data_IF_768383509816
#
_entry.id   IF_768383509816
#
_cell.length_a   1.000
_cell.length_b   1.000
_cell.length_c   1.000
_cell.angle_alpha   90.00
_cell.angle_beta   90.00
_cell.angle_gamma   90.00
#
_symmetry.space_group_name_H-M   'P 1'
#
loop_
_entity.id
_entity.type
_entity.pdbx_description
1 polymer ?
#
# COMPACT_ATOMS: atom_id res chain seq x y z
N UNK A 1 -20.54 49.06 1.91
CA UNK A 1 -19.36 48.29 1.33
C UNK A 1 -18.66 47.70 2.70
N UNK A 2 -18.65 46.63 2.67
CA UNK A 2 -18.63 45.51 3.53
C UNK A 2 -19.00 44.13 3.14
N UNK A 3 -18.03 43.69 2.13
CA UNK A 3 -18.52 42.13 1.62
C UNK A 3 -17.71 41.23 1.96
N UNK A 4 -18.75 39.98 2.67
CA UNK A 4 -18.34 39.36 3.29
C UNK A 4 -18.04 37.69 2.39
N UNK A 5 -16.89 37.42 2.36
CA UNK A 5 -16.58 36.21 1.86
C UNK A 5 -15.96 34.98 2.49
N UNK A 6 -17.66 34.67 2.87
CA UNK A 6 -17.71 33.41 3.42
C UNK A 6 -17.43 32.13 2.42
N UNK A 7 -15.89 31.67 2.83
CA UNK A 7 -15.34 30.29 1.88
C UNK A 7 -15.79 29.49 2.59
N UNK A 8 -16.70 28.53 1.97
CA UNK A 8 -17.35 27.62 2.44
C UNK A 8 -16.57 26.41 1.66
N UNK A 9 -15.66 26.45 2.74
CA UNK A 9 -15.11 24.93 2.70
C UNK A 9 -16.31 23.31 2.91
N UNK A 10 -16.14 22.99 1.20
CA UNK A 10 -17.20 21.90 1.19
C UNK A 10 -17.00 20.79 2.44
N UNK A 11 -17.52 20.30 2.51
CA UNK A 11 -17.68 19.26 4.10
C UNK A 11 -16.23 18.23 3.37
N UNK A 12 -15.91 17.29 4.17
CA UNK A 12 -15.27 16.33 3.61
C UNK A 12 -15.81 15.18 3.61
N UNK A 13 -16.31 14.86 2.63
CA UNK A 13 -16.73 13.30 1.79
C UNK A 13 -15.61 12.62 1.72
N UNK A 14 -15.98 11.32 2.54
CA UNK A 14 -14.89 10.19 2.21
C UNK A 14 -14.77 10.06 0.77
N UNK A 15 -13.71 9.65 0.27
CA UNK A 15 -12.73 10.37 -0.95
C UNK A 15 -13.21 8.95 -2.23
N UNK A 16 -14.27 8.15 -1.54
CA UNK A 16 -14.86 7.25 -2.37
C UNK A 16 -15.71 7.89 -3.40
N UNK A 17 -15.62 8.17 -4.40
CA UNK A 17 -16.70 8.92 -5.21
C UNK A 17 -15.85 8.63 -6.99
N UNK A 18 -15.48 8.21 -6.89
CA UNK A 18 -15.03 7.37 -8.37
C UNK A 18 -14.93 5.69 -7.73
N UNK A 19 -15.69 4.63 -8.35
CA UNK A 19 -15.91 3.77 -7.60
C UNK A 19 -15.34 2.53 -8.81
N UNK A 20 -15.17 3.72 -10.05
CA UNK A 20 -14.58 3.09 -11.55
C UNK A 20 -12.99 2.81 -11.27
N UNK A 21 -12.36 4.21 -10.62
CA UNK A 21 -10.88 4.34 -10.42
C UNK A 21 -10.65 3.31 -9.23
N UNK A 22 -11.40 3.01 -8.25
CA UNK A 22 -10.89 2.13 -6.83
C UNK A 22 -11.02 0.42 -7.84
N UNK A 23 -12.05 0.23 -8.59
CA UNK A 23 -11.75 -0.98 -8.91
C UNK A 23 -10.76 -1.00 -10.11
N UNK A 24 -10.33 -0.22 -10.89
CA UNK A 24 -9.28 -0.58 -11.54
C UNK A 24 -8.20 -0.31 -10.84
N UNK A 25 -8.16 0.02 -9.29
CA UNK A 25 -6.52 0.07 -8.97
C UNK A 25 -6.90 -1.84 -8.29
N UNK A 26 -8.03 -2.21 -7.77
CA UNK A 26 -7.91 -3.74 -7.37
C UNK A 26 -7.71 -4.56 -8.10
N UNK A 27 -8.12 -4.36 -9.50
CA UNK A 27 -7.87 -5.33 -10.76
C UNK A 27 -6.27 -4.90 -11.37
N UNK A 28 -5.62 -3.70 -11.06
CA UNK A 28 -4.02 -3.73 -11.70
C UNK A 28 -3.31 -4.16 -10.45
N UNK A 29 -3.56 -3.97 -9.16
CA UNK A 29 -2.76 -4.48 -7.87
C UNK A 29 -3.07 -6.15 -7.81
N UNK A 30 -4.59 -6.66 -8.35
CA UNK A 30 -4.34 -8.08 -8.09
C UNK A 30 -3.77 -8.74 -9.35
N UNK A 31 -3.66 -8.06 -10.20
CA UNK A 31 -2.75 -8.45 -11.42
C UNK A 31 -1.40 -8.22 -11.50
N UNK A 32 -0.47 -7.29 -10.32
CA UNK A 32 0.84 -6.49 -10.02
C UNK A 32 1.02 -8.18 -8.95
N UNK A 33 0.02 -8.42 -8.12
CA UNK A 33 0.71 -8.98 -7.13
C UNK A 33 0.55 -10.86 -6.96
N UNK A 34 -0.04 -10.89 -8.26
CA UNK A 34 -0.60 -12.62 -9.18
C UNK A 34 0.98 -12.62 -9.92
N UNK A 35 0.92 -11.89 -11.08
CA UNK A 35 2.31 -11.89 -12.31
C UNK A 35 3.62 -11.80 -11.69
N UNK A 36 3.65 -10.93 -10.35
CA UNK A 36 5.28 -10.36 -10.00
C UNK A 36 5.82 -10.86 -8.55
N UNK A 37 4.54 -11.01 -8.03
CA UNK A 37 4.67 -11.82 -6.56
C UNK A 37 4.29 -13.10 -6.49
N UNK A 38 3.33 -13.80 -6.50
CA UNK A 38 2.84 -15.08 -6.39
C UNK A 38 3.30 -16.29 -7.30
N UNK A 39 3.16 -16.42 -8.32
CA UNK A 39 2.98 -17.23 -9.76
C UNK A 39 4.41 -17.22 -10.26
N UNK A 40 5.63 -16.18 -10.45
CA UNK A 40 7.17 -17.10 -10.59
C UNK A 40 7.48 -17.71 -9.69
N UNK A 41 6.77 -17.02 -7.92
CA UNK A 41 7.65 -18.43 -7.24
C UNK A 41 6.98 -19.44 -7.24
N UNK A 42 5.79 -19.90 -7.66
CA UNK A 42 5.08 -21.14 -7.89
C UNK A 42 6.43 -21.66 -9.02
N UNK A 43 6.72 -20.87 -10.41
CA UNK A 43 7.10 -21.69 -10.91
C UNK A 43 8.60 -21.66 -10.41
N UNK A 44 9.37 -21.16 -9.89
CA UNK A 44 10.78 -21.14 -8.89
C UNK A 44 10.74 -22.45 -8.49
N UNK A 45 10.09 -22.50 -7.58
CA UNK A 45 9.72 -23.53 -6.93
C UNK A 45 9.30 -25.06 -7.59
N UNK A 46 8.42 -24.93 -8.79
CA UNK A 46 8.42 -26.34 -9.58
C UNK A 46 9.65 -26.62 -10.03
N UNK A 47 10.33 -25.44 -10.31
CA UNK A 47 11.54 -25.75 -11.21
C UNK A 47 12.63 -26.29 -10.31
N UNK A 48 12.43 -26.33 -9.08
CA UNK A 48 13.75 -26.56 -8.45
C UNK A 48 13.03 -28.01 -7.50
N UNK A 49 12.09 -28.88 -8.12
CA UNK A 49 11.31 -29.89 -7.05
C UNK A 49 10.94 -29.23 -5.20
N UNK A 50 10.71 -28.48 -5.36
CA UNK A 50 10.26 -28.13 -3.78
C UNK A 50 9.01 -28.35 -3.69
N UNK A 51 8.04 -28.16 -4.71
CA UNK A 51 6.47 -28.59 -5.32
C UNK A 51 6.80 -28.72 -6.06
N UNK A 52 5.76 -29.73 -6.57
CA UNK A 52 5.49 -30.26 -7.67
C UNK A 52 4.11 -30.00 -8.34
N UNK A 53 3.36 -29.76 -9.93
CA UNK A 53 2.00 -30.01 -9.93
C UNK A 53 1.45 -31.09 -9.75
N UNK A 54 1.82 -32.46 -9.93
CA UNK A 54 1.30 -33.31 -8.66
C UNK A 54 1.04 -33.33 -7.21
N UNK A 55 1.86 -32.55 -6.79
CA UNK A 55 1.60 -31.76 -5.00
C UNK A 55 0.35 -31.25 -4.86
N UNK A 56 0.30 -30.18 -5.92
CA UNK A 56 -0.54 -29.24 -6.16
C UNK A 56 -1.86 -29.51 -6.22
N UNK A 57 -1.99 -30.28 -7.23
CA UNK A 57 -3.54 -31.36 -7.33
C UNK A 57 -3.62 -32.29 -6.09
N UNK A 58 -2.80 -33.02 -5.65
CA UNK A 58 -3.53 -34.12 -3.76
C UNK A 58 -3.61 -32.94 -2.80
N UNK A 59 -2.57 -31.64 -2.96
CA UNK A 59 -3.24 -31.01 -1.94
C UNK A 59 -4.30 -30.34 -2.21
N UNK A 60 -4.97 -30.24 -3.00
CA UNK A 60 -6.40 -29.54 -3.53
C UNK A 60 -7.53 -30.33 -3.08
N UNK A 61 -7.52 -31.71 -3.35
CA UNK A 61 -8.33 -32.78 -2.89
C UNK A 61 -8.23 -32.75 -1.27
N UNK A 62 -6.97 -32.65 -1.14
CA UNK A 62 -7.33 -33.09 0.40
C UNK A 62 -7.46 -31.86 1.28
N UNK A 63 -7.30 -30.65 0.84
CA UNK A 63 -7.54 -29.56 1.65
C UNK A 63 -8.70 -29.19 1.92
N UNK A 64 -9.43 -29.27 3.40
CA UNK A 64 -10.53 -29.30 4.30
C UNK A 64 -10.96 -27.97 4.14
N UNK A 65 -12.10 -26.83 4.05
CA UNK A 65 -12.57 -25.89 4.24
C UNK A 65 -12.12 -25.10 5.86
N UNK A 66 -11.80 -26.29 6.61
CA UNK A 66 -11.32 -25.94 8.31
C UNK A 66 -10.31 -25.63 8.55
N UNK A 67 -8.93 -26.23 7.37
CA UNK A 67 -7.61 -26.32 7.07
C UNK A 67 -7.42 -24.84 6.23
N UNK A 68 -8.08 -24.11 5.53
CA UNK A 68 -7.76 -22.66 5.13
C UNK A 68 -8.03 -21.74 6.31
N UNK A 69 -6.73 -20.71 5.67
CA UNK A 69 -5.99 -19.73 6.33
C UNK A 69 -6.70 -18.42 6.02
N UNK A 70 -7.57 -18.56 4.59
CA UNK A 70 -8.38 -17.36 3.95
C UNK A 70 -9.68 -17.79 5.04
N UNK A 71 -10.52 -16.49 5.48
CA UNK A 71 -11.64 -16.85 5.48
C UNK A 71 -12.17 -15.30 5.44
N UNK A 72 -12.55 -15.01 4.35
CA UNK A 72 -12.66 -14.00 3.57
C UNK A 72 -14.65 -13.77 4.36
N UNK A 73 -14.44 -12.45 5.20
CA UNK A 73 -16.06 -12.04 5.60
C UNK A 73 -16.84 -11.84 4.09
N UNK A 74 -18.11 -11.65 4.69
CA UNK A 74 -19.19 -11.38 3.64
C UNK A 74 -19.35 -9.74 3.27
N UNK A 75 -19.23 -9.39 2.41
CA UNK A 75 -19.67 -7.59 2.12
C UNK A 75 -20.96 -7.29 3.70
N UNK A 76 -20.33 -6.32 4.27
CA UNK A 76 -20.92 -5.48 5.21
C UNK A 76 -21.88 -4.68 4.61
N UNK A 77 -22.96 -5.17 3.66
CA UNK A 77 -23.94 -3.86 2.86
C UNK A 77 -24.02 -4.51 1.72
N UNK A 78 -25.23 -4.14 0.94
CA UNK A 78 -25.68 -4.72 -0.55
C UNK A 78 -24.97 -3.24 -1.65
N UNK A 79 -24.35 -1.61 -1.14
CA UNK A 79 -24.20 -0.62 -1.98
C UNK A 79 -23.18 -1.32 -3.07
N UNK A 80 -22.94 -0.17 -3.79
CA UNK A 80 -21.66 -0.41 -4.60
C UNK A 80 -20.58 -0.35 -3.67
N UNK A 81 -20.04 1.15 -2.47
CA UNK A 81 -19.77 1.18 -1.82
C UNK A 81 -18.90 -0.27 -1.00
N UNK A 82 -19.88 -0.69 -0.29
CA UNK A 82 -19.48 -1.85 0.71
C UNK A 82 -18.92 -3.24 0.05
N UNK A 83 -19.52 -2.90 -1.39
CA UNK A 83 -18.82 -4.29 -2.28
C UNK A 83 -17.30 -4.53 -2.98
N UNK A 84 -17.18 -2.73 -3.13
CA UNK A 84 -16.04 -2.12 -3.73
C UNK A 84 -14.82 -2.48 -2.27
N UNK A 85 -15.46 -1.65 -0.92
CA UNK A 85 -14.71 -2.16 0.09
C UNK A 85 -14.36 -3.31 0.58
N UNK A 86 -15.59 -4.49 0.18
CA UNK A 86 -15.00 -5.97 -0.15
C UNK A 86 -14.14 -6.57 -0.57
N UNK A 87 -14.13 -6.29 -1.99
CA UNK A 87 -12.96 -6.27 -3.03
C UNK A 87 -11.41 -6.02 -2.36
N UNK A 88 -11.28 -4.35 -2.04
CA UNK A 88 -9.96 -3.97 -1.59
C UNK A 88 -9.48 -5.23 -0.61
N UNK A 89 -10.76 -5.13 0.90
CA UNK A 89 -10.38 -5.97 1.69
C UNK A 89 -9.87 -7.74 1.73
N UNK A 90 -10.36 -8.00 0.26
CA UNK A 90 -10.38 -9.51 -0.09
C UNK A 90 -8.95 -9.68 -0.55
N UNK A 91 -8.72 -8.27 -1.60
CA UNK A 91 -7.15 -8.27 -2.09
C UNK A 91 -6.10 -8.17 -1.20
N UNK A 92 -6.20 -7.30 -0.06
CA UNK A 92 -5.60 -7.49 1.18
C UNK A 92 -5.12 -8.70 1.68
N UNK A 93 -6.06 -8.92 2.15
CA UNK A 93 -5.82 -10.78 2.87
C UNK A 93 -5.23 -11.66 1.73
N UNK A 94 -5.52 -11.37 0.29
CA UNK A 94 -4.70 -12.14 -0.68
C UNK A 94 -3.12 -11.70 -0.75
N UNK A 95 -2.79 -10.65 -0.64
CA UNK A 95 -1.70 -9.92 -0.31
C UNK A 95 -1.04 -10.62 0.95
N UNK A 96 -1.48 -10.56 1.99
CA UNK A 96 -0.78 -11.37 3.00
C UNK A 96 -0.54 -12.41 3.40
N UNK A 97 -1.48 -13.40 2.06
CA UNK A 97 -0.89 -14.71 1.85
C UNK A 97 -0.32 -15.21 1.21
N UNK A 98 0.45 -14.02 0.06
CA UNK A 98 1.19 -14.73 -0.44
C UNK A 98 2.94 -13.79 0.35
N UNK A 99 2.60 -13.07 1.41
CA UNK A 99 3.45 -13.00 2.15
C UNK A 99 3.85 -13.76 3.07
N UNK A 100 2.86 -14.64 3.53
CA UNK A 100 3.06 -15.73 4.77
C UNK A 100 4.21 -16.73 3.83
N UNK A 101 3.74 -17.32 2.46
CA UNK A 101 4.55 -18.06 1.87
C UNK A 101 6.03 -17.25 0.89
N UNK A 102 6.79 -16.52 1.66
CA UNK A 102 7.35 -15.76 0.94
C UNK A 102 8.89 -15.38 1.94
N UNK A 103 10.14 -16.14 1.36
CA UNK A 103 11.18 -15.87 1.96
C UNK A 103 12.52 -16.59 3.14
N UNK A 104 11.80 -16.41 4.32
CA UNK A 104 12.41 -17.14 4.95
C UNK A 104 11.38 -18.15 5.71
N UNK A 105 10.15 -18.66 5.28
CA UNK A 105 9.62 -19.58 6.56
C UNK A 105 9.92 -21.43 5.63
N UNK A 106 10.18 -21.30 4.50
CA UNK A 106 10.71 -22.19 3.71
C UNK A 106 12.51 -22.45 3.47
N UNK A 107 12.75 -23.57 3.86
CA UNK A 107 14.22 -23.52 4.13
C UNK A 107 15.10 -23.25 2.55
N UNK A 108 14.40 -23.32 1.33
CA UNK A 108 15.02 -23.16 0.11
C UNK A 108 14.58 -21.28 -0.83
N UNK A 109 13.97 -20.63 0.00
CA UNK A 109 13.11 -19.26 -0.39
C UNK A 109 14.14 -18.22 -0.74
N UNK A 110 15.12 -17.91 -0.67
CA UNK A 110 15.97 -16.68 -0.67
C UNK A 110 15.95 -16.77 -2.06
N UNK A 111 15.02 -16.42 -2.78
CA UNK A 111 14.57 -16.20 -4.43
C UNK A 111 15.20 -14.54 -4.39
N UNK A 112 15.65 -14.29 -5.00
CA UNK A 112 16.84 -12.45 -5.02
C UNK A 112 15.84 -12.32 -5.98
N UNK A 113 15.74 -10.88 -6.23
CA UNK A 113 15.10 -10.03 -7.29
C UNK A 113 15.33 -10.75 -8.65
N UNK A 114 16.00 -11.23 -8.99
CA UNK A 114 16.71 -12.02 -10.47
C UNK A 114 16.28 -12.61 -11.06
N UNK A 115 15.70 -13.45 -9.53
CA UNK A 115 14.94 -14.81 -10.02
C UNK A 115 13.81 -14.51 -10.11
N UNK A 116 13.07 -13.69 -9.07
CA UNK A 116 11.70 -13.52 -9.79
C UNK A 116 11.48 -12.55 -11.35
N UNK A 117 12.56 -11.81 -11.52
CA UNK A 117 12.51 -11.01 -12.66
C UNK A 117 12.83 -12.56 -14.27
N UNK A 118 13.60 -13.19 -14.21
CA UNK A 118 13.45 -14.77 -14.51
C UNK A 118 12.26 -15.30 -14.94
N UNK A 119 11.40 -15.55 -13.52
CA UNK A 119 10.61 -16.57 -13.77
C UNK A 119 9.31 -15.53 -14.21
N UNK A 120 9.17 -14.00 -13.90
CA UNK A 120 8.35 -13.47 -14.62
C UNK A 120 8.44 -13.50 -15.96
N UNK A 121 9.55 -13.70 -16.53
CA UNK A 121 9.68 -13.72 -18.14
C UNK A 121 10.22 -12.34 -18.29
N UNK A 122 10.89 -11.27 -17.28
CA UNK A 122 10.44 -9.95 -18.14
C UNK A 122 11.38 -9.29 -19.03
N UNK A 123 12.71 -10.48 -19.29
CA UNK A 123 13.19 -10.38 -20.54
C UNK A 123 13.12 -11.21 -21.29
N UNK A 124 11.81 -11.45 -21.88
CA UNK A 124 11.52 -12.56 -22.97
C UNK A 124 9.61 -12.48 -22.65
N UNK A 125 9.41 -11.81 -24.03
CA UNK A 125 8.11 -11.37 -24.20
C UNK A 125 7.10 -12.78 -24.75
N UNK A 126 7.66 -13.42 -24.87
CA UNK A 126 7.43 -15.15 -25.07
C UNK A 126 7.30 -16.10 -23.56
N UNK A 127 7.82 -15.89 -23.01
CA UNK A 127 7.83 -16.06 -21.18
C UNK A 127 6.85 -15.10 -20.18
N UNK A 128 7.22 -14.12 -20.62
CA UNK A 128 6.12 -12.82 -19.51
C UNK A 128 4.98 -13.34 -19.39
N UNK A 129 4.49 -13.14 -18.32
CA UNK A 129 3.39 -13.35 -17.44
C UNK A 129 2.19 -12.49 -17.61
N UNK A 130 1.74 -12.98 -18.85
CA UNK A 130 0.38 -11.85 -18.71
C UNK A 130 -0.39 -11.42 -18.04
N UNK A 131 -0.84 -10.04 -18.24
CA UNK A 131 -1.76 -9.93 -17.13
C UNK A 131 -2.53 -9.67 -17.76
N UNK A 132 -4.47 -10.32 -16.79
CA UNK A 132 -5.87 -9.98 -17.29
C UNK A 132 -6.10 -9.06 -17.19
N UNK A 133 -6.74 -8.40 -18.43
CA UNK A 133 -7.39 -7.16 -18.75
C UNK A 133 -8.78 -7.40 -18.33
N UNK A 134 -9.79 -6.66 -17.65
CA UNK A 134 -11.17 -6.82 -17.17
C UNK A 134 -11.56 -5.02 -18.18
N UNK A 135 -12.84 -6.07 -18.61
CA UNK A 135 -13.49 -4.87 -19.56
C UNK A 135 -15.28 -5.16 -18.72
N UNK A 136 -15.82 -4.25 -19.85
CA UNK A 136 -17.27 -4.40 -19.15
C UNK A 136 -17.75 -3.26 -18.32
N UNK A 137 -19.47 -3.15 -18.14
CA UNK A 137 -19.38 -2.34 -16.42
C UNK A 137 -18.73 -2.34 -15.51
N UNK A 138 -18.63 -1.49 -14.53
CA UNK A 138 -18.90 -1.39 -13.59
C UNK A 138 -18.40 -3.04 -12.44
N UNK A 139 -20.22 -2.99 -12.63
CA UNK A 139 -21.16 -4.48 -12.11
C UNK A 139 -19.94 -5.83 -12.74
N UNK A 140 -19.84 -5.90 -14.13
CA UNK A 140 -19.32 -7.07 -15.09
C UNK A 140 -18.11 -7.28 -13.84
N UNK A 141 -17.38 -6.23 -13.85
CA UNK A 141 -15.70 -6.17 -13.86
C UNK A 141 -15.37 -6.38 -12.18
N UNK A 142 -16.53 -6.11 -11.69
CA UNK A 142 -16.34 -6.48 -9.80
C UNK A 142 -16.59 -7.88 -9.83
N UNK A 143 -17.57 -8.79 -10.45
CA UNK A 143 -18.22 -9.54 -10.83
C UNK A 143 -16.82 -10.59 -10.51
N UNK A 144 -15.99 -10.49 -12.15
CA UNK A 144 -15.13 -11.01 -12.78
C UNK A 144 -14.03 -10.61 -11.26
N UNK A 145 -13.79 -9.84 -10.81
CA UNK A 145 -12.91 -9.23 -10.11
C UNK A 145 -12.81 -10.54 -8.66
N UNK A 146 -13.92 -10.43 -8.23
CA UNK A 146 -14.77 -11.59 -7.22
C UNK A 146 -14.24 -13.15 -7.75
N UNK A 147 -14.55 -13.52 -8.97
CA UNK A 147 -14.12 -14.66 -9.53
C UNK A 147 -12.39 -14.91 -9.18
N UNK A 148 -11.79 -13.90 -9.55
CA UNK A 148 -10.39 -13.59 -9.89
C UNK A 148 -9.70 -14.14 -8.61
N UNK A 149 -10.09 -13.25 -7.55
CA UNK A 149 -9.97 -12.92 -6.26
C UNK A 149 -10.10 -14.81 -5.47
N UNK A 150 -10.96 -15.44 -6.10
CA UNK A 150 -11.16 -16.55 -5.21
C UNK A 150 -10.80 -17.60 -5.83
N UNK A 151 -10.06 -17.41 -7.46
CA UNK A 151 -9.38 -18.72 -8.14
C UNK A 151 -7.99 -18.66 -7.81
N UNK A 152 -7.14 -17.49 -7.29
CA UNK A 152 -6.61 -17.17 -7.24
C UNK A 152 -5.70 -17.29 -5.36
N UNK A 153 -6.56 -16.63 -4.52
CA UNK A 153 -6.75 -17.46 -3.49
C UNK A 153 -6.66 -19.08 -3.23
N UNK A 154 -7.54 -19.41 -3.78
CA UNK A 154 -7.80 -21.15 -4.13
C UNK A 154 -6.49 -21.79 -4.00
N UNK A 155 -5.51 -21.26 -5.54
CA UNK A 155 -4.45 -21.44 -5.62
C UNK A 155 -3.04 -21.55 -4.45
N UNK A 156 -3.29 -20.11 -3.98
CA UNK A 156 -2.30 -19.91 -3.03
C UNK A 156 -2.62 -20.68 -1.79
N UNK A 157 -4.07 -21.22 -1.54
CA UNK A 157 -4.13 -22.14 -0.05
C UNK A 157 -3.92 -23.30 -0.15
N UNK A 158 -3.60 -24.10 -1.70
CA UNK A 158 -3.06 -25.10 -2.09
C UNK A 158 -1.98 -25.10 -2.04
N UNK A 159 -1.15 -24.26 -2.73
CA UNK A 159 0.20 -23.78 -2.56
C UNK A 159 0.60 -23.93 -1.19
N UNK A 160 -0.05 -23.57 0.15
CA UNK A 160 0.58 -23.23 1.31
C UNK A 160 0.20 -24.61 1.54
N UNK A 161 -1.05 -25.42 1.67
CA UNK A 161 -1.07 -27.02 1.70
C UNK A 161 -0.17 -27.89 1.26
N UNK A 162 0.51 -27.89 -0.01
CA UNK A 162 1.27 -28.68 -0.59
C UNK A 162 2.93 -28.30 0.40
N UNK A 163 3.16 -26.73 0.58
CA UNK A 163 4.50 -26.73 1.31
C UNK A 163 4.11 -27.69 2.50
N UNK A 164 3.34 -27.31 3.20
CA UNK A 164 3.22 -28.09 4.59
C UNK A 164 3.40 -29.54 4.36
N UNK A 165 2.37 -30.11 3.55
CA UNK A 165 2.39 -31.88 3.10
C UNK A 165 3.78 -32.26 2.96
N UNK A 166 4.92 -31.68 2.16
CA UNK A 166 6.10 -31.58 1.72
C UNK A 166 7.49 -31.94 3.00
N UNK A 167 6.80 -30.60 4.09
CA UNK A 167 7.46 -30.65 5.11
C UNK A 167 8.38 -29.49 5.27
N UNK A 168 7.99 -28.20 4.17
CA UNK A 168 8.59 -27.57 3.90
C UNK A 168 8.49 -26.11 5.09
N UNK A 169 7.71 -26.35 5.40
CA UNK A 169 7.12 -25.64 6.60
C UNK A 169 5.88 -26.50 7.83
N UNK A 170 5.45 -26.41 8.62
CA UNK A 170 4.51 -26.82 9.72
C UNK A 170 3.14 -25.82 9.41
N UNK A 171 2.41 -26.25 9.60
CA UNK A 171 1.17 -25.64 9.97
C UNK A 171 1.14 -24.56 11.27
N UNK A 172 1.85 -24.88 12.36
CA UNK A 172 2.05 -24.23 13.68
C UNK A 172 2.87 -22.72 13.18
N UNK A 173 3.64 -22.87 12.39
CA UNK A 173 4.68 -21.87 12.18
C UNK A 173 3.93 -21.13 10.94
N UNK A 174 2.97 -21.50 10.34
CA UNK A 174 2.38 -20.59 9.53
C UNK A 174 1.22 -19.92 9.76
N UNK A 175 0.28 -20.43 11.06
CA UNK A 175 -0.68 -20.34 11.88
C UNK A 175 0.14 -18.62 12.60
N UNK A 176 0.86 -18.81 13.34
CA UNK A 176 1.99 -18.33 14.18
C UNK A 176 2.58 -17.04 12.96
N UNK A 177 3.06 -17.13 12.33
CA UNK A 177 3.07 -15.92 11.20
C UNK A 177 1.59 -15.38 10.51
N UNK A 178 0.74 -16.32 9.86
CA UNK A 178 -0.57 -15.32 9.68
C UNK A 178 -0.65 -14.55 10.79
N UNK A 179 -1.19 -14.92 12.08
CA UNK A 179 -1.62 -14.17 13.01
C UNK A 179 -0.35 -12.48 13.51
N UNK A 180 0.83 -12.77 13.35
CA UNK A 180 1.39 -11.55 12.87
C UNK A 180 1.17 -10.75 11.76
N UNK A 181 0.99 -11.82 10.42
CA UNK A 181 0.29 -10.27 9.31
C UNK A 181 -0.67 -9.56 9.70
N UNK A 182 -1.74 -10.07 11.05
CA UNK A 182 -2.52 -9.69 11.20
C UNK A 182 -2.81 -8.58 12.50
N UNK A 183 -1.54 -8.23 13.28
CA UNK A 183 -1.26 -8.25 14.03
C UNK A 183 -1.78 -6.42 13.87
N UNK A 184 -2.15 -5.61 15.08
CA UNK A 184 -2.81 -4.58 14.44
C UNK A 184 -1.22 -3.49 15.20
N UNK A 185 -0.82 -2.65 14.14
CA UNK A 185 0.52 -1.87 15.01
C UNK A 185 0.07 -0.84 14.71
N UNK A 186 0.51 0.36 15.30
CA UNK A 186 0.67 2.02 14.90
C UNK A 186 1.48 1.80 13.55
N UNK A 187 0.53 2.54 12.66
CA UNK A 187 1.43 2.98 11.27
C UNK A 187 2.26 3.98 11.26
N UNK A 188 3.29 2.97 11.24
CA UNK A 188 4.69 3.73 11.21
C UNK A 188 4.92 5.27 10.46
N UNK A 189 4.35 5.40 9.49
CA UNK A 189 4.34 6.59 9.09
C UNK A 189 3.96 8.32 9.90
N UNK A 190 3.13 7.36 10.57
CA UNK A 190 2.61 8.15 11.48
C UNK A 190 3.14 8.74 12.77
N UNK A 191 3.55 7.78 13.35
CA UNK A 191 4.41 7.38 14.51
C UNK A 191 5.65 8.32 14.21
N UNK A 192 6.18 7.98 12.91
CA UNK A 192 7.47 9.02 12.12
C UNK A 192 7.30 9.93 12.78
N UNK A 193 6.18 10.79 12.11
CA UNK A 193 6.16 12.01 11.79
C UNK A 193 5.79 12.97 13.01
N UNK A 194 4.36 12.32 14.05
CA UNK A 194 4.81 12.77 15.08
C UNK A 194 5.90 12.91 15.55
N UNK A 195 6.60 11.84 15.91
CA UNK A 195 7.96 12.21 17.10
C UNK A 195 8.75 13.21 16.05
N UNK A 196 8.50 13.30 15.00
CA UNK A 196 9.44 14.29 14.00
C UNK A 196 8.94 15.57 14.58
N UNK A 197 7.42 15.70 14.71
CA UNK A 197 6.92 17.65 15.00
C UNK A 197 7.33 17.32 16.75
N UNK A 198 7.39 16.48 17.55
CA UNK A 198 7.44 16.52 19.28
C UNK A 198 9.20 16.32 19.65
N UNK A 199 10.03 16.21 19.00
CA UNK A 199 11.34 15.80 19.21
C UNK A 199 12.27 16.47 18.30
N UNK A 200 12.38 17.78 17.99
CA UNK A 200 13.68 18.30 17.18
C UNK A 200 14.53 17.72 16.99
N UNK A 201 15.38 16.56 18.09
CA UNK A 201 16.88 16.41 17.82
C UNK A 201 16.31 14.69 16.95
N UNK A 202 15.40 14.21 17.22
CA UNK A 202 14.71 13.28 16.13
C UNK A 202 14.74 13.95 14.48
N UNK A 203 13.79 15.22 14.40
CA UNK A 203 13.22 15.32 13.23
C UNK A 203 14.99 16.05 12.60
N UNK A 204 15.90 16.39 13.47
CA UNK A 204 17.09 16.88 12.62
C UNK A 204 17.85 15.59 12.13
N UNK A 205 17.90 14.60 12.84
CA UNK A 205 18.32 13.02 12.75
C UNK A 205 17.83 12.63 11.54
N UNK A 206 16.49 12.93 11.20
CA UNK A 206 15.62 12.31 10.04
C UNK A 206 16.03 13.06 9.04
N UNK A 207 16.06 14.04 9.21
CA UNK A 207 16.02 14.71 7.56
C UNK A 207 17.63 14.47 7.53
N UNK A 208 18.79 14.74 8.39
CA UNK A 208 20.22 14.46 7.80
C UNK A 208 20.66 12.88 7.42
N UNK A 209 20.16 12.02 7.84
CA UNK A 209 20.03 10.00 8.20
C UNK A 209 18.99 9.77 8.42
N UNK A 210 18.32 9.96 7.46
CA UNK A 210 16.40 9.09 7.44
C UNK A 210 16.68 7.52 7.74
N UNK A 211 17.41 6.88 7.30
CA UNK A 211 17.91 5.46 7.22
C UNK A 211 18.14 5.13 8.71
N UNK A 212 19.36 5.21 9.43
CA UNK A 212 19.66 5.49 10.40
C UNK A 212 18.92 5.97 12.23
N UNK A 213 18.12 6.92 11.24
CA UNK A 213 17.88 7.36 12.39
C UNK A 213 16.23 6.45 12.59
N UNK A 214 15.44 6.16 11.78
CA UNK A 214 14.97 5.05 11.82
C UNK A 214 14.64 3.57 12.01
N UNK A 215 15.94 3.09 12.40
CA UNK A 215 16.55 2.07 12.71
C UNK A 215 16.49 2.15 14.63
N UNK A 216 17.03 3.17 14.60
CA UNK A 216 17.58 3.44 16.15
C UNK A 216 15.63 3.57 16.84
N UNK A 217 14.75 3.96 16.11
CA UNK A 217 13.64 4.42 16.64
C UNK A 217 12.87 3.01 16.41
N UNK A 218 13.84 1.55 16.03
CA UNK A 218 13.24 0.40 15.53
C UNK A 218 12.71 0.25 14.41
N UNK A 219 12.09 0.86 13.56
CA UNK A 219 11.29 0.62 12.48
C UNK A 219 12.38 0.19 11.15
N UNK A 220 11.92 -1.32 11.22
CA UNK A 220 12.86 -2.17 9.84
C UNK A 220 12.25 -1.02 8.37
N UNK A 221 13.47 -0.54 7.98
CA UNK A 221 13.51 -0.09 6.79
C UNK A 221 13.57 -0.93 5.64
N UNK A 222 13.52 -2.29 5.99
CA UNK A 222 13.59 -3.50 4.71
C UNK A 222 14.45 -3.25 3.69
N UNK A 223 14.46 -3.36 2.36
CA UNK A 223 15.23 -2.96 0.88
C UNK A 223 15.38 -1.77 0.32
N UNK A 224 14.94 -0.81 1.25
CA UNK A 224 15.40 1.12 1.31
C UNK A 224 16.91 0.99 0.81
N UNK A 225 17.51 1.14 -0.15
CA UNK A 225 18.36 2.06 0.58
C UNK A 225 18.96 3.07 0.41
N UNK A 226 18.90 4.15 0.16
CA UNK A 226 18.53 5.24 0.63
C UNK A 226 16.98 5.88 1.00
N UNK A 227 17.06 6.96 1.99
CA UNK A 227 15.98 7.26 2.32
C UNK A 227 16.01 8.20 2.75
N UNK A 228 15.31 9.78 1.89
CA UNK A 228 15.58 11.46 2.01
C UNK A 228 14.25 11.37 2.44
N UNK A 229 14.29 12.29 3.51
CA UNK A 229 12.60 13.15 4.02
C UNK A 229 13.29 14.18 3.49
N UNK A 230 11.79 14.83 2.60
CA UNK A 230 11.71 15.95 2.56
C UNK A 230 10.92 17.52 3.27
N UNK A 231 11.17 17.91 4.16
CA UNK A 231 10.44 18.99 4.25
C UNK A 231 9.57 19.86 4.32
N UNK A 232 8.13 19.93 4.55
CA UNK A 232 7.61 20.90 4.01
C UNK A 232 7.36 21.89 4.67
N UNK A 233 8.25 23.52 4.68
CA UNK A 233 7.72 24.63 5.34
C UNK A 233 7.21 25.87 4.76
N UNK A 234 6.92 27.07 5.67
CA UNK A 234 5.78 28.09 4.66
C UNK A 234 6.34 28.64 3.30
N UNK A 235 7.92 28.15 3.04
CA UNK A 235 8.12 28.60 2.17
C UNK A 235 8.00 27.44 0.72
N UNK A 236 8.54 26.13 0.99
CA UNK A 236 8.35 25.01 0.46
C UNK A 236 7.35 24.06 0.36
N UNK A 237 6.56 23.40 -0.75
CA UNK A 237 5.89 22.40 -0.83
C UNK A 237 6.50 20.94 -1.21
N UNK A 238 6.67 20.22 -0.80
CA UNK A 238 7.24 18.64 -1.83
C UNK A 238 6.38 17.49 -1.91
N UNK A 239 6.37 17.50 -3.07
CA UNK A 239 5.43 16.14 -3.71
C UNK A 239 6.51 15.20 -4.26
N UNK A 240 5.98 14.00 -4.00
CA UNK A 240 6.66 12.84 -4.45
C UNK A 240 6.06 11.60 -5.48
N UNK A 241 6.82 11.62 -6.32
CA UNK A 241 6.12 10.56 -7.76
C UNK A 241 7.19 9.55 -8.35
N UNK A 242 7.15 8.83 -8.63
CA UNK A 242 7.68 7.89 -9.37
C UNK A 242 6.95 7.37 -11.27
N UNK A 243 7.79 8.41 -11.84
CA UNK A 243 6.82 8.79 -13.35
C UNK A 243 7.10 7.21 -13.85
N UNK A 244 8.20 6.04 -13.68
CA UNK A 244 7.90 5.33 -14.54
C UNK A 244 7.72 3.97 -14.32
N UNK A 245 7.04 3.90 -12.66
CA UNK A 245 6.28 2.90 -12.32
C UNK A 245 5.72 3.60 -11.17
N UNK A 246 6.24 2.75 -9.99
CA UNK A 246 5.62 3.05 -8.30
C UNK A 246 6.44 2.99 -7.43
N UNK A 247 7.54 3.53 -7.47
CA UNK A 247 8.69 3.48 -6.54
C UNK A 247 8.18 4.14 -4.93
N UNK A 248 8.26 3.19 -3.80
CA UNK A 248 7.54 3.90 -3.18
C UNK A 248 8.33 3.12 -1.44
N UNK A 249 8.68 4.17 -0.35
CA UNK A 249 9.24 2.69 0.68
C UNK A 249 8.15 2.38 1.51
N UNK A 250 8.02 0.84 1.10
CA UNK A 250 6.77 0.15 1.39
C UNK A 250 7.18 -0.42 2.67
N UNK A 251 8.74 -0.62 2.52
CA UNK A 251 8.73 -1.17 4.29
C UNK A 251 8.29 -0.14 5.52
N UNK A 252 8.18 0.83 4.88
CA UNK A 252 8.10 2.10 6.22
C UNK A 252 7.05 2.43 5.83
N UNK A 253 5.92 3.04 4.71
CA UNK A 253 4.76 3.38 4.76
C UNK A 253 4.12 2.66 4.40
N UNK A 254 3.80 1.32 3.96
CA UNK A 254 2.91 0.47 3.21
C UNK A 254 2.82 0.59 2.13
N UNK A 255 1.47 -0.17 1.44
CA UNK A 255 1.61 0.46 0.17
C UNK A 255 1.14 1.34 -0.32
N UNK A 256 1.14 2.38 -1.74
CA UNK A 256 0.97 3.42 -2.44
C UNK A 256 -0.83 3.44 -1.99
N UNK A 257 -1.05 4.88 -2.11
CA UNK A 257 -2.68 4.74 -2.31
C UNK A 257 -2.59 4.52 -4.20
N UNK A 258 -3.93 4.29 -4.40
CA UNK A 258 -4.36 3.67 -6.01
C UNK A 258 -4.03 4.98 -6.76
N UNK A 259 -4.07 6.29 -6.66
CA UNK A 259 -3.88 6.81 -7.51
C UNK A 259 -2.03 7.34 -7.73
N UNK A 260 -1.72 6.80 -6.96
CA UNK A 260 -0.20 7.03 -6.88
C UNK A 260 0.31 6.30 -8.20
N UNK A 261 -0.36 5.13 -8.37
CA UNK A 261 0.43 4.30 -9.73
C UNK A 261 -0.65 4.90 -10.85
N UNK A 262 -1.73 5.70 -11.15
CA UNK A 262 -2.25 6.09 -12.08
C UNK A 262 -1.51 7.04 -12.94
N UNK A 263 -1.45 6.97 -14.34
CA UNK A 263 -0.85 7.63 -15.21
C UNK A 263 -0.95 8.87 -15.15
N UNK A 264 -2.19 9.34 -15.42
CA UNK A 264 -2.31 10.39 -15.28
C UNK A 264 -1.57 11.64 -13.84
N UNK A 265 -1.52 11.08 -12.68
CA UNK A 265 -0.93 11.79 -11.50
C UNK A 265 0.84 11.19 -12.43
N UNK A 266 1.17 10.38 -12.54
CA UNK A 266 2.83 9.71 -13.03
C UNK A 266 3.44 10.69 -14.29
N UNK A 267 2.31 11.30 -15.17
CA UNK A 267 2.61 12.41 -16.26
C UNK A 267 2.12 13.42 -15.56
N UNK A 268 1.23 14.49 -15.34
CA UNK A 268 0.85 15.54 -15.05
C UNK A 268 1.53 15.93 -13.83
N UNK A 269 2.00 15.38 -12.84
CA UNK A 269 2.45 16.07 -11.74
C UNK A 269 4.17 16.67 -11.61
N UNK A 270 4.52 16.27 -12.94
CA UNK A 270 6.08 16.49 -12.98
C UNK A 270 5.98 17.55 -14.53
N UNK A 271 4.61 17.75 -14.78
CA UNK A 271 4.65 18.84 -16.08
C UNK A 271 4.13 20.09 -15.40
N UNK A 272 2.73 20.17 -14.40
CA UNK A 272 2.26 21.17 -13.88
C UNK A 272 1.51 20.85 -12.71
N UNK A 273 2.71 20.79 -11.63
CA UNK A 273 2.34 20.10 -10.22
C UNK A 273 1.04 20.83 -9.06
N UNK A 274 0.94 22.00 -9.59
CA UNK A 274 0.06 22.62 -9.00
C UNK A 274 -1.17 22.96 -9.47
N UNK A 275 -1.50 22.29 -11.20
CA UNK A 275 -2.68 21.86 -11.09
C UNK A 275 -2.95 20.70 -10.99
N UNK A 276 -2.00 20.05 -11.15
CA UNK A 276 -2.28 18.54 -10.85
C UNK A 276 -2.88 18.14 -9.39
N UNK A 277 -2.30 18.74 -8.54
CA UNK A 277 -2.45 18.78 -7.22
C UNK A 277 -3.78 18.98 -6.77
N UNK A 278 -4.50 20.47 -7.41
CA UNK A 278 -5.47 21.11 -7.12
C UNK A 278 -7.01 20.51 -7.61
N UNK A 279 -6.46 19.59 -9.21
CA UNK A 279 -7.45 19.28 -10.10
C UNK A 279 -7.81 17.47 -9.37
N UNK A 280 -6.58 16.99 -8.69
CA UNK A 280 -6.62 15.24 -8.63
C UNK A 280 -7.39 15.47 -6.99
N UNK A 281 -6.72 16.45 -6.43
CA UNK A 281 -6.88 16.23 -4.58
C UNK A 281 -7.54 17.25 -3.88
N UNK A 282 -7.75 18.25 -4.95
CA UNK A 282 -8.55 19.89 -4.37
C UNK A 282 -7.79 20.58 -3.54
N UNK A 283 -6.65 20.03 -2.92
CA UNK A 283 -5.27 21.03 -2.52
C UNK A 283 -4.95 22.58 -3.49
N UNK A 284 -5.09 23.80 -2.62
CA UNK A 284 -4.93 24.71 -3.55
C UNK A 284 -3.25 24.72 -2.75
N UNK A 285 -2.44 25.12 -3.43
CA UNK A 285 -0.86 25.16 -2.77
C UNK A 285 -0.53 26.79 -2.77
N UNK A 286 -0.38 28.15 -2.56
CA UNK A 286 0.06 29.11 -2.79
C UNK A 286 0.70 29.64 -3.93
N UNK A 287 0.52 30.32 -3.89
CA UNK A 287 1.05 30.77 -5.59
C UNK A 287 2.72 31.53 -4.79
N UNK A 288 3.09 31.87 -3.87
CA UNK A 288 4.21 32.46 -3.14
C UNK A 288 5.50 31.16 -2.82
N UNK A 289 4.30 29.63 -2.24
CA UNK A 289 5.21 29.04 -1.87
C UNK A 289 5.87 27.95 -3.19
N UNK A 290 7.05 27.48 -2.72
CA UNK A 290 8.13 26.94 -4.41
C UNK A 290 7.26 25.38 -3.87
N UNK A 291 6.84 24.83 -5.53
CA UNK A 291 6.67 22.93 -5.18
C UNK A 291 7.79 22.80 -5.66
N UNK A 292 8.42 21.91 -5.06
CA UNK A 292 9.15 20.58 -5.35
C UNK A 292 8.80 19.64 -5.71
N UNK A 293 8.91 19.05 -6.65
CA UNK A 293 8.56 17.77 -7.30
C UNK A 293 10.15 16.48 -6.96
N UNK A 294 9.66 15.44 -6.44
CA UNK A 294 10.85 14.54 -6.18
C UNK A 294 10.09 12.82 -7.30
N UNK A 295 10.98 12.82 -7.97
CA UNK A 295 10.94 11.72 -9.05
C UNK A 295 11.55 10.75 -8.22
N UNK A 296 10.78 9.23 -8.08
CA UNK A 296 11.98 8.46 -7.50
C UNK A 296 12.44 7.40 -8.97
N UNK A 297 13.50 7.16 -9.45
CA UNK A 297 14.02 7.06 -10.35
C UNK A 297 15.25 6.26 -10.13
N UNK A 298 15.51 6.48 -8.52
CA UNK A 298 16.70 5.49 -8.41
C UNK A 298 16.36 4.56 -7.47
N UNK A 299 17.57 3.81 -6.42
CA UNK A 299 17.74 3.21 -5.32
C UNK A 299 16.93 4.36 -4.30
N UNK A 300 17.10 5.90 -4.27
CA UNK A 300 16.49 6.67 -3.24
C UNK A 300 15.28 6.58 -2.87
N UNK A 301 14.24 6.00 -2.34
CA UNK A 301 13.03 6.62 -1.65
C UNK A 301 12.66 7.88 -0.56
N UNK A 302 11.85 8.39 -1.28
CA UNK A 302 11.16 9.87 -0.41
C UNK A 302 10.28 9.45 0.18
N UNK A 303 9.83 10.47 1.88
CA UNK A 303 8.70 10.63 1.78
C UNK A 303 8.90 12.14 2.55
N UNK A 304 7.48 12.85 2.47
CA UNK A 304 7.47 14.51 2.98
C UNK A 304 7.23 14.15 4.18
N UNK A 305 8.53 15.01 5.46
CA UNK A 305 7.64 15.52 6.52
C UNK A 305 6.91 16.56 6.05
N UNK A 306 5.09 16.59 6.56
CA UNK A 306 4.31 17.49 6.44
C UNK A 306 4.59 18.68 7.71
N UNK A 307 3.87 19.70 7.55
CA UNK A 307 3.93 20.67 8.73
C UNK A 307 3.27 20.41 9.61
N UNK A 308 3.24 20.99 10.99
CA UNK A 308 2.36 20.44 12.22
C UNK A 308 1.19 21.14 11.96
N UNK A 309 -0.05 20.81 12.27
CA UNK A 309 -0.99 21.46 12.16
C UNK A 309 -0.82 22.46 13.14
N UNK A 310 -1.83 23.73 13.36
CA UNK A 310 -1.83 24.43 14.40
C UNK A 310 -2.89 23.81 15.48
N UNK A 311 -2.67 24.28 16.17
CA UNK A 311 -3.58 23.86 17.28
C UNK A 311 -4.03 22.76 18.22
N UNK A 312 -2.52 21.75 17.44
CA UNK A 312 -1.82 20.89 17.95
C UNK A 312 -1.28 20.50 19.05
N UNK A 313 -0.97 21.50 20.00
CA UNK A 313 0.81 21.84 20.83
C UNK A 313 0.53 21.02 21.89
N UNK A 314 -0.91 21.16 22.74
CA UNK A 314 -0.92 20.05 23.19
C UNK A 314 -1.25 18.19 23.57
N UNK A 315 -1.44 18.26 21.53
CA UNK A 315 -1.78 17.06 21.47
C UNK A 315 -0.75 15.90 21.77
N UNK A 316 -0.77 14.86 22.56
CA UNK A 316 0.14 13.85 22.65
C UNK A 316 0.73 13.03 21.21
N UNK A 317 2.18 12.51 21.18
CA UNK A 317 2.41 11.67 20.16
C UNK A 317 1.48 11.01 19.25
N UNK A 318 0.73 10.05 19.88
CA UNK A 318 -0.26 9.22 19.92
C UNK A 318 -1.67 9.81 18.99
N UNK A 319 -1.88 11.33 19.59
CA UNK A 319 -3.38 11.99 18.55
C UNK A 319 -2.33 12.78 17.29
N UNK A 320 -0.64 13.56 17.53
CA UNK A 320 -0.72 13.93 16.05
C UNK A 320 -0.36 12.66 15.03
N UNK A 321 0.18 12.11 15.34
CA UNK A 321 0.15 10.35 15.10
C UNK A 321 -0.57 10.11 13.70
N UNK A 322 -2.35 10.26 14.28
CA UNK A 322 -3.08 10.38 13.72
C UNK A 322 -3.77 11.59 12.49
N UNK A 323 -3.64 12.58 12.90
CA UNK A 323 -2.92 13.32 11.62
C UNK A 323 -2.46 13.64 10.53
N UNK A 324 -1.83 12.38 10.58
CA UNK A 324 -0.83 12.07 9.11
C UNK A 324 -1.70 11.36 8.31
N UNK A 325 -1.55 11.38 6.84
CA UNK A 325 -2.22 10.60 6.18
C UNK A 325 -1.25 10.30 4.83
N UNK A 326 -1.63 9.27 4.42
CA UNK A 326 -0.70 8.55 2.78
C UNK A 326 -0.45 10.06 2.03
N UNK A 327 -1.67 10.64 2.26
CA UNK A 327 -1.68 12.15 0.95
C UNK A 327 -0.83 13.21 1.91
N UNK A 328 -0.49 13.06 2.91
CA UNK A 328 0.31 14.07 3.48
C UNK A 328 1.98 13.69 3.21
N UNK A 329 2.26 12.54 3.36
CA UNK A 329 3.43 11.52 3.33
C UNK A 329 4.04 11.72 2.08
N UNK A 330 3.07 11.77 0.67
CA UNK A 330 3.39 11.94 -0.71
C UNK A 330 3.30 13.74 -1.10
N UNK A 331 2.97 14.20 0.07
CA UNK A 331 2.69 15.97 -0.49
C UNK A 331 1.44 16.17 -1.50
N UNK A 332 0.45 15.15 -1.77
CA UNK A 332 -1.01 14.89 -1.83
C UNK A 332 -2.23 15.86 -1.40
N UNK A 333 -1.81 16.04 -0.01
CA UNK A 333 -2.82 16.38 0.84
C UNK A 333 -1.50 17.08 1.82
N UNK A 334 -2.38 18.11 3.24
CA UNK A 334 -1.60 18.33 4.29
C UNK A 334 -1.93 17.69 5.30
N UNK A 335 -1.51 17.46 6.19
CA UNK A 335 -1.66 16.85 7.59
C UNK A 335 -3.12 16.94 8.11
N UNK A 336 -4.03 16.42 8.61
CA UNK A 336 -5.37 16.92 8.84
C UNK A 336 -5.39 17.49 10.12
N UNK A 337 -5.91 18.58 10.13
CA UNK A 337 -6.50 19.86 11.36
C UNK A 337 -7.39 18.70 12.61
N UNK A 338 -7.44 18.85 13.86
CA UNK A 338 -7.94 18.46 14.42
C UNK A 338 -9.63 18.53 13.98
N UNK A 339 -10.02 19.18 13.80
CA UNK A 339 -11.50 19.45 13.14
C UNK A 339 -11.82 18.30 11.65
N UNK A 340 -10.98 18.26 11.13
CA UNK A 340 -11.45 17.25 9.80
C UNK A 340 -11.14 15.94 10.60
N UNK A 341 -10.00 15.52 11.33
CA UNK A 341 -10.10 14.52 12.18
C UNK A 341 -11.42 14.08 12.78
N UNK A 342 -12.04 15.08 13.48
CA UNK A 342 -13.09 14.64 14.07
C UNK A 342 -14.33 14.73 13.54
N UNK A 343 -14.19 15.37 12.05
CA UNK A 343 -15.33 14.65 11.01
C UNK A 343 -15.56 14.08 10.48
N UNK A 344 -14.25 13.54 10.27
CA UNK A 344 -14.36 12.04 9.75
C UNK A 344 -14.81 10.91 9.97
N UNK A 345 -14.14 11.27 11.84
CA UNK A 345 -15.13 9.93 13.13
C UNK A 345 -16.55 10.01 12.74
N UNK A 346 -16.60 11.71 12.92
CA UNK A 346 -18.30 11.53 13.10
C UNK A 346 -18.93 10.97 11.70
N UNK A 347 -18.50 11.18 10.61
CA UNK A 347 -19.53 10.63 9.48
C UNK A 347 -18.83 9.07 9.49
N UNK A 348 -18.18 8.35 9.80
CA UNK A 348 -17.92 7.16 9.68
C UNK A 348 -16.55 6.94 8.98
N UNK A 349 -16.19 8.00 8.32
CA UNK A 349 -14.96 7.67 7.63
C UNK A 349 -14.01 7.51 8.13
N UNK A 350 -13.23 6.81 8.36
CA UNK A 350 -11.62 6.73 8.61
C UNK A 350 -10.74 7.24 7.47
N UNK A 351 -9.88 7.93 7.88
CA UNK A 351 -9.33 8.57 6.55
C UNK A 351 -8.34 7.30 5.78
N UNK A 352 -7.72 7.30 4.65
CA UNK A 352 -7.61 5.87 3.82
C UNK A 352 -6.15 5.26 4.63
N UNK A 353 -6.12 4.91 5.74
CA UNK A 353 -5.03 3.86 6.24
C UNK A 353 -4.39 3.59 4.93
N UNK A 354 -2.91 3.70 4.83
CA UNK A 354 -2.07 2.67 4.16
C UNK A 354 -2.15 1.21 4.07
N UNK A 355 -2.19 0.70 3.42
CA UNK A 355 -2.39 -0.98 3.76
C UNK A 355 -0.80 -1.14 4.01
N UNK A 356 -0.70 -1.46 4.61
CA UNK A 356 0.56 -1.96 5.68
C UNK A 356 0.84 -3.73 4.98
N UNK A 357 2.18 -3.40 4.62
CA UNK A 357 2.65 -4.97 4.24
C UNK A 357 3.60 -5.53 5.72
N UNK A 358 2.69 -6.53 5.66
CA UNK A 358 3.76 -7.31 6.42
C UNK A 358 4.87 -7.19 6.44
N UNK A 359 5.58 -7.36 7.38
CA UNK A 359 7.23 -7.26 7.98
C UNK A 359 7.80 -8.64 7.00
#
# INVERSE_FOLDING_TARGET
>A
MSGDHGHSHKPFEGHMHDFDAHIRAVEEDLEYYRAKRFEPRVFYLLRRNVVMFSDLLKARVELKRKNQFFKPRKPEGKNIEARVRYLEEWLDEYVKGIALVSARAVEAMDMVTEDNRKERGDYDEFFKIKKKEHHGTLEERMVNLEQDLKDYQELLEVFVQALIQRGWSTREELEQRWKQLHEQRPWAGGVIVAKAWTDPEFKHALLATGREALREMGVHQGKVGKLVVVENTDKVHNVIVCTLCSCYPYDILGDTPWWYKHESYRTNIVQNPRACIRDMFGLDIPAGKEVQVYDSTSDVRYFVLPQQPAGTEEMSENELAKLVTVDSLIGAGYALEPAQLQQAKKLGATPEAPRVRPD
#
